data_IF_248920956856
#
_entry.id   IF_248920956856
#
_cell.length_a   1.000
_cell.length_b   1.000
_cell.length_c   1.000
_cell.angle_alpha   90.00
_cell.angle_beta   90.00
_cell.angle_gamma   90.00
#
_symmetry.space_group_name_H-M   'P 1'
#
loop_
_entity.id
_entity.type
_entity.pdbx_description
1 polymer ?
#
# COMPACT_ATOMS: atom_id res chain seq x y z
N UNK A 1 5.24 8.77 -7.83
CA UNK A 1 5.21 7.34 -7.79
C UNK A 1 6.20 6.68 -6.60
N UNK A 2 5.45 6.20 -5.99
CA UNK A 2 6.25 4.71 -4.94
C UNK A 2 6.66 3.68 -5.15
N UNK A 3 7.46 2.84 -5.19
CA UNK A 3 8.31 1.59 -5.19
C UNK A 3 7.51 1.02 -3.49
N UNK A 4 7.59 -0.06 -3.52
CA UNK A 4 7.09 -1.19 -2.73
C UNK A 4 7.36 -1.00 -1.61
N UNK A 5 8.88 -0.60 -1.68
CA UNK A 5 9.91 -0.21 -0.34
C UNK A 5 9.46 1.18 0.37
N UNK A 6 9.07 1.93 -0.51
CA UNK A 6 8.82 3.15 -0.02
C UNK A 6 7.18 3.54 0.90
N UNK A 7 6.74 2.46 -0.27
CA UNK A 7 5.39 1.97 0.64
C UNK A 7 5.69 1.27 2.04
N UNK A 8 6.84 0.62 2.00
CA UNK A 8 6.62 -0.22 3.43
C UNK A 8 7.46 0.56 4.78
N UNK A 9 8.00 1.87 3.86
CA UNK A 9 9.03 2.36 5.28
C UNK A 9 7.55 3.26 5.41
N UNK A 10 6.50 4.26 4.37
CA UNK A 10 5.24 4.95 4.97
C UNK A 10 4.28 3.53 6.04
N UNK A 11 4.11 2.86 5.50
CA UNK A 11 3.01 1.78 6.18
C UNK A 11 3.81 1.69 7.50
N UNK A 12 5.07 1.53 7.59
CA UNK A 12 5.81 0.80 8.97
C UNK A 12 5.45 -0.67 9.03
N UNK A 13 5.86 -1.12 7.07
CA UNK A 13 5.47 -2.85 7.51
C UNK A 13 6.74 -3.38 6.45
N UNK A 14 7.18 -4.43 6.78
CA UNK A 14 8.36 -5.17 6.17
C UNK A 14 7.57 -5.57 4.41
N UNK A 15 8.89 -5.40 3.52
CA UNK A 15 8.40 -5.30 1.71
C UNK A 15 7.64 -6.78 1.60
N UNK A 16 7.72 -7.88 2.23
CA UNK A 16 7.01 -9.41 2.07
C UNK A 16 5.57 -8.53 1.92
N UNK A 17 5.10 -8.10 3.20
CA UNK A 17 3.52 -7.56 3.77
C UNK A 17 3.38 -6.48 2.66
N UNK A 18 3.91 -5.70 2.12
CA UNK A 18 3.51 -5.04 1.02
C UNK A 18 3.49 -5.23 -0.43
N UNK A 19 4.31 -6.73 -0.55
CA UNK A 19 4.37 -7.65 -1.78
C UNK A 19 2.56 -8.42 -1.64
N UNK A 20 2.21 -8.86 -0.60
CA UNK A 20 1.06 -9.08 0.06
C UNK A 20 -0.21 -8.33 -0.10
N UNK A 21 -0.18 -7.18 0.32
CA UNK A 21 -1.44 -6.16 0.12
C UNK A 21 -0.79 -5.60 -1.40
N UNK A 22 -0.61 -6.20 -1.94
CA UNK A 22 -0.75 -5.75 -3.65
C UNK A 22 -0.91 -7.00 -4.11
N UNK A 23 -0.80 -8.04 -3.81
CA UNK A 23 -0.86 -9.51 -4.34
C UNK A 23 -2.53 -9.92 -4.06
N UNK A 24 -2.66 -9.76 -2.98
CA UNK A 24 -4.41 -9.41 -2.51
C UNK A 24 -5.46 -7.83 -2.99
N UNK A 25 -5.02 -7.23 -4.11
CA UNK A 25 -5.28 -5.86 -4.09
C UNK A 25 -6.36 -5.00 -3.14
N UNK A 26 -5.33 -5.03 -1.80
CA UNK A 26 -5.17 -3.91 -1.18
C UNK A 26 -4.70 -2.87 -1.33
N UNK A 27 -4.03 -2.69 -2.17
CA UNK A 27 -3.15 -1.30 -2.53
C UNK A 27 -3.14 -1.64 -3.69
N UNK A 28 -3.47 -0.67 -5.02
CA UNK A 28 -3.35 -0.84 -6.39
C UNK A 28 -2.06 -0.22 -6.59
N UNK A 29 -1.25 -1.10 -7.60
CA UNK A 29 0.05 -1.19 -8.24
C UNK A 29 0.11 -1.19 -9.30
N UNK A 30 0.58 -0.66 -10.22
CA UNK A 30 0.75 -0.63 -11.79
C UNK A 30 1.97 -0.66 -11.93
N UNK A 31 2.44 -1.39 -13.18
CA UNK A 31 3.81 -2.03 -13.58
C UNK A 31 4.41 -0.41 -14.40
N UNK A 32 5.23 -0.21 -14.26
CA UNK A 32 5.98 0.94 -14.85
C UNK A 32 6.82 0.43 -15.42
N UNK A 33 6.70 0.55 -16.74
CA UNK A 33 8.18 -0.18 -18.22
C UNK A 33 9.35 0.85 -18.04
N UNK A 34 9.53 1.68 -17.66
CA UNK A 34 10.45 2.75 -17.47
C UNK A 34 11.32 2.30 -16.09
N UNK A 35 10.67 1.93 -15.10
CA UNK A 35 11.35 1.77 -13.48
C UNK A 35 11.63 0.05 -13.70
N UNK A 36 10.86 -0.66 -14.91
CA UNK A 36 10.90 -1.92 -14.55
C UNK A 36 10.50 -2.49 -13.25
N UNK A 37 9.33 -1.88 -12.91
CA UNK A 37 9.30 -2.14 -11.19
C UNK A 37 7.65 -1.92 -11.08
N UNK A 38 6.95 -2.66 -10.36
CA UNK A 38 5.64 -1.79 -9.45
C UNK A 38 5.78 -0.92 -8.41
N UNK A 39 5.02 0.37 -8.84
CA UNK A 39 4.54 1.38 -8.41
C UNK A 39 3.40 1.86 -8.21
N UNK A 40 2.84 2.54 -7.28
CA UNK A 40 1.62 3.40 -6.96
C UNK A 40 1.80 4.71 -6.54
N UNK A 41 0.42 5.10 -6.27
CA UNK A 41 0.52 6.77 -5.99
C UNK A 41 0.31 7.09 -4.26
N UNK A 42 0.80 8.33 -4.05
CA UNK A 42 1.05 8.84 -2.62
C UNK A 42 -0.92 8.49 -2.49
N UNK A 43 -1.81 9.13 -3.38
CA UNK A 43 -3.18 9.37 -2.81
C UNK A 43 -4.01 7.51 -2.93
N UNK A 44 -3.20 6.76 -3.37
CA UNK A 44 -3.79 4.97 -2.89
C UNK A 44 -3.05 4.82 -1.98
N UNK A 45 -2.18 5.11 -1.35
CA UNK A 45 -1.61 4.65 0.12
C UNK A 45 -2.02 5.67 1.64
N UNK A 46 -2.49 6.72 0.98
CA UNK A 46 -3.68 7.54 2.02
C UNK A 46 -5.08 6.76 1.82
N UNK A 47 -5.68 6.66 0.62
CA UNK A 47 -6.50 5.94 0.71
C UNK A 47 -6.54 4.69 1.74
N UNK A 48 -5.51 4.07 1.74
CA UNK A 48 -5.41 2.54 2.57
C UNK A 48 -5.42 3.13 3.83
N UNK A 49 -4.75 3.77 4.16
CA UNK A 49 -4.57 3.97 5.31
C UNK A 49 -6.03 4.86 6.54
N UNK A 50 -6.66 5.11 5.61
CA UNK A 50 -7.50 5.85 5.74
C UNK A 50 -8.78 4.46 6.20
N UNK A 51 -8.92 3.67 5.20
CA UNK A 51 -9.87 2.88 5.08
C UNK A 51 -9.29 1.87 5.85
N UNK A 52 -8.36 1.25 6.63
CA UNK A 52 -7.77 0.80 7.78
C UNK A 52 -8.00 1.80 9.11
N UNK A 53 -8.15 2.56 9.47
CA UNK A 53 -8.43 3.37 10.54
C UNK A 53 -9.47 3.08 10.43
N UNK A 54 -10.36 3.42 9.88
CA UNK A 54 -12.11 2.90 10.08
C UNK A 54 -12.43 1.85 10.15
N UNK A 55 -11.81 0.56 10.01
CA UNK A 55 -11.91 -0.67 10.26
C UNK A 55 -11.63 -0.59 11.10
N UNK A 56 -10.71 -0.25 12.01
CA UNK A 56 -10.14 -0.25 13.21
C UNK A 56 -11.18 0.60 14.40
N UNK A 57 -11.49 0.97 14.05
CA UNK A 57 -12.85 2.28 14.94
C UNK A 57 -13.72 1.09 14.92
N UNK A 58 -14.91 0.20 13.94
CA UNK A 58 -15.80 -0.15 13.79
C UNK A 58 -15.55 -2.04 14.95
N UNK A 59 -14.01 -2.16 15.19
CA UNK A 59 -13.96 -2.90 16.41
C UNK A 59 -13.58 -2.59 17.74
N UNK A 60 -13.97 -1.35 18.00
CA UNK A 60 -13.99 -0.74 19.22
C UNK A 60 -15.98 -0.69 20.07
N UNK A 61 -16.61 -0.98 19.27
CA UNK A 61 -18.13 -0.82 19.47
C UNK A 61 -18.71 -1.88 20.08
#
# INVERSE_FOLDING_TARGET
MLRQSEVARILGVSHQRVSQLRLRHRIEFTWNGNLKTWVTTEEEVEYFLACRAQRSTMIKN
#
